data_IF_208247228113
#
_entry.id   IF_208247228113
#
_cell.length_a   1.000
_cell.length_b   1.000
_cell.length_c   1.000
_cell.angle_alpha   90.00
_cell.angle_beta   90.00
_cell.angle_gamma   90.00
#
_symmetry.space_group_name_H-M   'P 1'
#
loop_
_entity.id
_entity.type
_entity.pdbx_description
1 polymer ?
#
# COMPACT_ATOMS: atom_id res chain seq x y z
N UNK A 1 -5.86 -11.93 -7.68
CA UNK A 1 -5.82 -11.95 -6.27
C UNK A 1 -4.40 -12.76 -5.73
N UNK A 2 -3.40 -12.15 -6.14
CA UNK A 2 -1.86 -12.41 -5.83
C UNK A 2 -1.79 -12.27 -4.14
N UNK A 3 -1.62 -11.12 -3.67
CA UNK A 3 -1.16 -10.73 -2.55
C UNK A 3 -2.25 -11.37 -1.11
N UNK A 4 -1.33 -11.11 -0.12
CA UNK A 4 -1.29 -11.50 0.81
C UNK A 4 -2.54 -11.01 1.98
N UNK A 5 -3.51 -9.67 1.23
CA UNK A 5 -4.47 -8.88 2.11
C UNK A 5 -5.65 -9.66 1.58
N UNK A 6 -5.58 -10.42 0.68
CA UNK A 6 -7.02 -11.35 0.83
C UNK A 6 -7.71 -12.22 2.02
N UNK A 7 -6.49 -13.01 2.09
CA UNK A 7 -5.99 -14.25 3.42
C UNK A 7 -6.13 -12.91 4.46
N UNK A 8 -5.97 -11.93 4.98
CA UNK A 8 -5.91 -11.23 5.98
C UNK A 8 -7.72 -11.06 6.00
N UNK A 9 -8.05 -10.56 5.08
CA UNK A 9 -9.63 -9.93 4.80
C UNK A 9 -10.34 -11.00 5.30
N UNK A 10 -10.27 -12.04 4.27
CA UNK A 10 -11.08 -12.91 4.67
C UNK A 10 -11.24 -13.73 5.96
N UNK A 11 -9.86 -13.89 6.79
CA UNK A 11 -9.90 -14.81 7.77
C UNK A 11 -10.71 -13.72 8.95
N UNK A 12 -10.36 -12.73 8.88
CA UNK A 12 -10.63 -11.59 9.73
C UNK A 12 -12.49 -11.34 9.54
N UNK A 13 -12.78 -11.99 8.24
CA UNK A 13 -14.38 -11.66 8.44
C UNK A 13 -14.74 -12.92 8.73
N UNK A 14 -14.51 -14.12 8.33
CA UNK A 14 -14.82 -15.47 9.12
C UNK A 14 -14.80 -15.38 10.64
N UNK A 15 -13.48 -14.59 10.82
CA UNK A 15 -13.48 -15.06 12.70
C UNK A 15 -14.44 -14.39 13.22
N UNK A 16 -14.98 -13.03 12.60
CA UNK A 16 -16.17 -12.22 13.09
C UNK A 16 -17.44 -12.55 13.13
N UNK A 17 -17.88 -12.87 11.70
CA UNK A 17 -18.83 -13.48 11.23
C UNK A 17 -18.99 -15.04 10.67
N UNK A 18 -18.94 -16.17 11.04
CA UNK A 18 -18.83 -17.38 10.86
C UNK A 18 -20.35 -17.19 9.40
N UNK A 19 -19.93 -18.21 8.28
CA UNK A 19 -21.00 -18.32 7.71
C UNK A 19 -21.03 -17.05 6.55
N UNK A 20 -20.66 -15.60 6.89
CA UNK A 20 -20.82 -14.70 5.78
C UNK A 20 -20.05 -14.81 4.66
N UNK A 21 -21.41 -14.67 3.62
CA UNK A 21 -20.59 -15.00 1.82
C UNK A 21 -19.66 -13.60 1.68
N UNK A 22 -18.23 -14.03 1.23
CA UNK A 22 -17.25 -12.93 1.14
C UNK A 22 -17.52 -13.10 -0.64
N UNK A 23 -17.87 -12.00 -1.05
CA UNK A 23 -17.36 -11.86 -2.73
C UNK A 23 -16.45 -10.71 -3.04
N UNK A 24 -15.29 -11.69 -3.66
CA UNK A 24 -14.07 -10.74 -3.95
C UNK A 24 -13.67 -10.72 -5.61
N UNK A 25 -14.41 -9.82 -6.40
CA UNK A 25 -14.41 -9.46 -8.07
C UNK A 25 -12.91 -9.43 -8.27
N UNK A 26 -11.47 -9.44 -8.11
CA UNK A 26 -10.56 -9.91 -8.23
C UNK A 26 -10.36 -10.87 -8.64
N UNK A 27 -11.04 -12.25 -7.99
CA UNK A 27 -10.56 -13.60 -8.45
C UNK A 27 -12.31 -14.39 -9.11
N UNK A 28 -13.38 -13.31 -9.11
CA UNK A 28 -14.34 -13.88 -9.57
C UNK A 28 -14.44 -13.25 -11.05
N UNK A 29 -14.12 -12.36 -11.19
CA UNK A 29 -14.76 -11.32 -12.73
C UNK A 29 -13.61 -11.81 -13.60
N UNK A 30 -13.72 -11.92 -15.01
CA UNK A 30 -13.10 -11.50 -15.99
C UNK A 30 -13.05 -10.17 -16.42
N UNK A 31 -12.75 -9.22 -15.24
CA UNK A 31 -11.95 -7.88 -15.32
C UNK A 31 -10.28 -7.90 -14.96
N UNK A 32 -9.90 -8.71 -15.73
CA UNK A 32 -8.14 -8.82 -15.38
C UNK A 32 -7.69 -7.62 -15.48
N UNK A 33 -7.53 -6.68 -16.46
CA UNK A 33 -6.64 -5.56 -16.89
C UNK A 33 -7.30 -4.29 -16.90
N UNK A 34 -6.28 -3.55 -17.02
CA UNK A 34 -6.91 -1.61 -16.64
C UNK A 34 -7.88 -1.24 -18.24
N UNK A 35 -6.96 -2.04 -18.86
CA UNK A 35 -8.22 -1.14 -20.37
C UNK A 35 -9.15 -2.32 -20.00
N UNK A 36 -9.86 -3.25 -19.76
CA UNK A 36 -11.24 -3.88 -19.44
C UNK A 36 -11.82 -3.53 -18.11
N UNK A 37 -11.12 -2.87 -17.35
CA UNK A 37 -11.90 -2.12 -16.22
C UNK A 37 -12.17 -0.46 -17.15
N UNK A 38 -11.40 0.12 -17.40
CA UNK A 38 -11.65 1.52 -17.96
C UNK A 38 -12.92 1.25 -19.13
N UNK A 39 -13.06 0.35 -19.88
CA UNK A 39 -13.98 0.16 -20.99
C UNK A 39 -15.37 -0.57 -19.93
N UNK A 40 -15.40 -1.05 -19.43
CA UNK A 40 -16.30 -1.78 -18.32
C UNK A 40 -16.70 -0.20 -18.02
N UNK A 41 -16.03 0.50 -17.16
CA UNK A 41 -16.74 1.73 -17.00
C UNK A 41 -17.03 2.64 -17.68
N UNK A 42 -16.55 2.78 -18.78
CA UNK A 42 -17.05 3.91 -20.13
C UNK A 42 -18.47 3.22 -20.33
N UNK A 43 -19.01 1.86 -20.42
CA UNK A 43 -20.12 1.26 -21.07
C UNK A 43 -21.22 1.71 -19.59
N UNK A 44 -20.53 1.68 -18.66
CA UNK A 44 -21.85 1.71 -17.31
C UNK A 44 -21.85 3.52 -16.70
N UNK A 45 -21.31 4.64 -17.86
CA UNK A 45 -21.11 5.48 -17.55
C UNK A 45 -20.54 6.00 -16.19
N UNK A 46 -19.48 5.11 -15.47
CA UNK A 46 -18.73 5.10 -13.99
C UNK A 46 -17.55 6.10 -14.79
N UNK A 47 -17.68 7.89 -13.50
CA UNK A 47 -16.72 8.48 -14.04
C UNK A 47 -15.57 8.14 -13.63
N UNK A 48 -14.44 8.27 -14.19
CA UNK A 48 -13.14 7.84 -13.33
C UNK A 48 -12.08 9.03 -13.51
N UNK A 49 -11.28 9.94 -12.52
CA UNK A 49 -10.27 10.45 -12.36
C UNK A 49 -9.34 9.93 -13.14
N UNK A 50 -8.71 10.47 -14.50
CA UNK A 50 -7.81 10.31 -14.94
C UNK A 50 -6.59 10.80 -14.50
N UNK A 51 -5.74 10.68 -13.67
CA UNK A 51 -4.46 11.27 -12.81
C UNK A 51 -3.86 11.22 -13.98
N UNK A 52 -2.97 12.08 -14.48
CA UNK A 52 -2.47 12.56 -15.92
C UNK A 52 -1.40 11.09 -16.07
N UNK A 53 -0.84 11.23 -17.43
CA UNK A 53 -0.24 10.09 -18.22
C UNK A 53 1.12 9.97 -17.30
N UNK A 54 1.88 10.01 -16.13
CA UNK A 54 2.09 9.67 -15.27
C UNK A 54 1.18 8.39 -14.18
N UNK A 55 1.65 6.77 -15.00
CA UNK A 55 1.35 6.29 -13.76
C UNK A 55 2.23 6.24 -12.76
N UNK A 56 1.73 5.89 -11.51
CA UNK A 56 2.53 5.39 -10.51
C UNK A 56 3.61 4.22 -11.07
N UNK A 57 4.90 4.25 -10.45
CA UNK A 57 5.89 3.36 -10.83
C UNK A 57 5.81 2.44 -10.12
N UNK A 58 5.27 2.17 -8.92
CA UNK A 58 4.73 1.20 -7.60
C UNK A 58 3.64 1.20 -7.05
N UNK A 59 3.33 -0.02 -7.13
CA UNK A 59 2.27 -0.04 -6.40
C UNK A 59 2.67 0.32 -4.45
N UNK A 60 1.41 0.80 -3.99
CA UNK A 60 1.65 2.11 -2.32
C UNK A 60 0.97 1.36 -1.89
N UNK A 61 1.37 1.04 -0.29
CA UNK A 61 -0.43 0.80 0.60
C UNK A 61 0.80 2.09 1.47
N UNK A 62 0.12 3.09 2.61
CA UNK A 62 0.42 4.04 2.86
C UNK A 62 -0.47 4.00 4.78
N UNK A 63 0.08 3.66 5.89
CA UNK A 63 -0.51 4.23 6.83
C UNK A 63 0.53 5.00 8.34
N UNK A 64 -0.33 5.21 9.55
CA UNK A 64 0.81 5.96 10.50
C UNK A 64 1.58 4.89 10.54
N UNK A 65 1.65 3.84 10.78
CA UNK A 65 2.78 3.00 10.77
C UNK A 65 4.66 2.85 10.02
N UNK A 66 3.80 2.57 8.48
CA UNK A 66 4.68 2.56 7.42
C UNK A 66 3.88 3.04 6.09
N UNK A 67 5.28 2.50 5.92
CA UNK A 67 4.86 2.79 3.86
C UNK A 67 5.03 1.51 2.88
N UNK A 68 4.35 0.82 2.10
CA UNK A 68 5.21 -0.37 1.79
C UNK A 68 5.03 0.29 0.00
N UNK A 69 6.35 -0.13 -0.54
CA UNK A 69 6.26 -0.34 -2.16
C UNK A 69 6.36 -1.45 -2.26
N UNK A 70 6.29 -2.28 -3.61
CA UNK A 70 5.80 -3.31 -4.53
C UNK A 70 5.79 -3.02 -5.90
N UNK A 71 6.08 -4.34 -6.74
CA UNK A 71 5.80 -4.15 -8.44
C UNK A 71 6.97 -2.82 -9.14
N UNK A 72 6.32 -2.92 -10.41
CA UNK A 72 7.28 -1.99 -11.46
C UNK A 72 8.68 -2.67 -11.42
N UNK A 73 9.26 -1.96 -11.19
CA UNK A 73 11.14 -2.00 -11.40
C UNK A 73 11.74 -2.68 -10.17
N UNK A 74 10.89 -2.46 -8.96
CA UNK A 74 11.38 -3.50 -7.39
C UNK A 74 11.26 -5.32 -7.68
N UNK A 75 10.53 -5.46 -8.76
CA UNK A 75 10.33 -6.96 -8.68
C UNK A 75 11.91 -7.44 -9.51
N UNK A 76 12.99 -6.52 -9.85
CA UNK A 76 14.02 -6.66 -10.20
C UNK A 76 15.11 -6.50 -8.54
N UNK A 77 15.43 -7.59 -8.43
CA UNK A 77 16.66 -7.53 -7.21
C UNK A 77 17.76 -6.99 -7.47
N UNK A 78 18.39 -6.55 -8.37
CA UNK A 78 19.28 -5.70 -9.01
C UNK A 78 19.36 -4.38 -9.30
N UNK A 79 18.05 -3.75 -9.29
CA UNK A 79 17.69 -2.69 -9.62
C UNK A 79 17.80 -1.56 -8.28
N UNK A 80 18.64 -0.51 -8.37
CA UNK A 80 18.33 0.14 -7.35
C UNK A 80 17.20 0.73 -6.58
N UNK A 81 16.91 1.26 -5.66
CA UNK A 81 15.62 2.40 -5.35
C UNK A 81 15.50 3.47 -5.95
N UNK A 82 14.93 3.73 -6.44
CA UNK A 82 14.69 5.32 -6.96
C UNK A 82 14.47 6.32 -5.92
N UNK A 83 15.04 7.54 -5.98
CA UNK A 83 14.92 8.85 -5.01
C UNK A 83 13.45 9.31 -4.86
N UNK A 84 12.78 9.32 -5.88
CA UNK A 84 11.05 9.54 -5.50
C UNK A 84 10.70 8.74 -4.57
N UNK A 85 10.87 7.42 -4.10
CA UNK A 85 10.50 7.06 -3.28
C UNK A 85 10.58 6.87 -1.89
N UNK A 86 11.02 8.45 -1.74
CA UNK A 86 11.49 8.70 -0.24
C UNK A 86 10.11 9.46 -0.06
N UNK A 87 8.87 9.38 0.78
CA UNK A 87 8.10 10.13 1.07
C UNK A 87 8.18 10.45 2.51
N UNK A 88 8.46 9.73 3.55
CA UNK A 88 8.78 10.16 4.99
C UNK A 88 9.83 10.64 5.65
N UNK A 89 10.72 9.78 5.20
CA UNK A 89 12.55 8.98 5.66
C UNK A 89 13.09 10.05 4.57
N UNK A 90 14.38 10.31 4.87
CA UNK A 90 15.38 10.82 3.55
C UNK A 90 16.62 10.40 3.51
N UNK A 91 16.90 9.86 2.17
CA UNK A 91 18.25 8.92 2.24
C UNK A 91 19.41 9.03 3.27
N UNK A 92 20.38 8.67 3.45
CA UNK A 92 21.12 8.82 4.85
C UNK A 92 22.18 10.14 4.00
N UNK A 93 22.30 9.70 3.15
CA UNK A 93 23.43 10.83 2.50
C UNK A 93 22.74 12.35 2.43
N UNK A 94 21.54 12.71 3.22
CA UNK A 94 20.97 14.13 3.00
C UNK A 94 20.29 14.04 4.36
N UNK A 95 20.60 12.95 5.48
CA UNK A 95 20.42 13.44 6.46
C UNK A 95 20.85 14.41 7.56
N UNK A 96 20.18 14.95 8.55
CA UNK A 96 21.49 15.92 9.47
C UNK A 96 22.15 15.66 9.97
N UNK A 97 23.77 16.20 9.77
CA UNK A 97 24.69 15.91 10.00
C UNK A 97 25.04 16.18 11.40
N UNK A 98 23.69 16.40 12.63
CA UNK A 98 23.63 17.02 14.08
C UNK A 98 22.46 15.63 14.52
N UNK A 99 23.05 14.43 14.94
CA UNK A 99 21.71 13.93 15.88
C UNK A 99 20.78 14.22 16.67
N UNK A 100 19.65 13.88 16.95
CA UNK A 100 17.99 14.71 17.56
C UNK A 100 18.34 13.18 18.45
N UNK A 101 18.36 13.48 19.86
CA UNK A 101 18.33 12.60 21.00
C UNK A 101 16.90 12.68 21.22
N UNK A 102 15.99 11.66 21.80
CA UNK A 102 14.67 11.28 21.63
C UNK A 102 14.55 10.19 23.21
N UNK A 103 13.64 10.45 23.93
CA UNK A 103 13.24 9.79 25.37
C UNK A 103 11.99 9.73 25.28
N UNK A 104 11.66 8.15 25.05
CA UNK A 104 10.49 7.64 25.17
C UNK A 104 10.06 7.06 26.50
N UNK A 105 8.82 7.57 27.22
CA UNK A 105 8.81 6.88 28.52
C UNK A 105 7.24 5.86 28.13
N UNK A 106 7.79 4.44 28.26
CA UNK A 106 7.11 3.33 28.72
C UNK A 106 5.90 3.26 29.84
N UNK A 107 4.85 3.01 29.35
CA UNK A 107 4.60 2.29 30.99
C UNK A 107 3.41 0.91 30.35
N UNK A 108 3.60 -0.16 30.93
CA UNK A 108 3.12 -1.35 30.33
C UNK A 108 3.18 -2.01 29.08
N UNK A 109 4.26 -1.53 28.50
CA UNK A 109 4.82 -1.63 26.92
C UNK A 109 4.41 -0.49 26.07
N UNK A 110 3.77 0.04 26.35
CA UNK A 110 3.25 1.62 25.88
C UNK A 110 4.39 2.67 26.08
N UNK A 111 4.34 3.37 24.28
CA UNK A 111 4.75 4.75 24.29
C UNK A 111 3.88 5.35 25.26
N UNK A 112 4.25 6.47 26.13
CA UNK A 112 3.31 7.46 26.86
C UNK A 112 3.99 8.75 27.05
N UNK A 113 5.36 8.69 26.41
CA UNK A 113 5.51 10.52 26.45
C UNK A 113 6.56 10.30 25.52
N UNK A 114 7.17 11.39 24.60
CA UNK A 114 7.90 11.65 23.81
C UNK A 114 8.78 13.07 24.06
N UNK A 115 10.04 12.87 25.02
CA UNK A 115 11.17 14.44 24.66
C UNK A 115 12.00 14.43 23.96
#
# INVERSE_FOLDING_TARGET
>A
GKGNDQVRFELGAYALKPGVKVIAPWREWDLLSREKLMDYAATHEIPIERHGKKKSPYSMDANLLHISYEGGVLEDTWTEHEEDMWRWTRSPETAPDTPTYIELTYRKGDIVAID
#
